data_IF_227613192882
#
_entry.id   IF_227613192882
#
_cell.length_a   1.000
_cell.length_b   1.000
_cell.length_c   1.000
_cell.angle_alpha   90.00
_cell.angle_beta   90.00
_cell.angle_gamma   90.00
#
_symmetry.space_group_name_H-M   'P 1'
#
loop_
_entity.id
_entity.type
_entity.pdbx_description
1 polymer ?
#
# COMPACT_ATOMS: atom_id res chain seq x y z
N UNK A 1 -7.62 25.31 24.77
CA UNK A 1 -7.46 25.22 23.13
C UNK A 1 -6.50 24.59 22.57
N UNK A 2 -5.19 25.97 22.72
CA UNK A 2 -3.87 25.74 21.90
C UNK A 2 -3.26 24.84 21.85
N UNK A 3 -3.14 24.75 23.40
CA UNK A 3 -2.37 23.35 24.18
C UNK A 3 -2.75 22.08 24.07
N UNK A 4 -3.92 21.57 23.59
CA UNK A 4 -4.57 20.04 23.16
C UNK A 4 -4.20 19.89 22.19
N UNK A 5 -4.27 21.14 21.48
CA UNK A 5 -3.91 20.78 19.59
C UNK A 5 -2.22 20.53 19.11
N UNK A 6 -1.97 20.91 20.30
CA UNK A 6 -0.32 21.18 20.12
C UNK A 6 -0.03 19.69 20.87
N UNK A 7 -0.62 19.40 21.21
CA UNK A 7 -0.63 17.87 22.07
C UNK A 7 -0.66 16.50 21.43
N UNK A 8 -1.62 16.71 20.84
CA UNK A 8 -2.17 15.60 19.43
C UNK A 8 -1.70 15.71 18.46
N UNK A 9 -1.08 17.24 17.69
CA UNK A 9 0.33 17.44 16.84
C UNK A 9 1.54 16.51 17.17
N UNK A 10 1.43 16.69 18.87
CA UNK A 10 2.95 16.03 19.07
C UNK A 10 2.79 14.46 18.97
N UNK A 11 1.73 14.19 19.75
CA UNK A 11 1.53 12.39 19.66
C UNK A 11 1.53 12.06 18.01
N UNK A 12 0.81 12.67 17.22
CA UNK A 12 0.66 11.82 15.58
C UNK A 12 1.87 12.43 15.16
N UNK A 13 2.71 13.39 15.51
CA UNK A 13 4.19 13.14 14.71
C UNK A 13 5.47 12.18 15.42
N UNK A 14 4.90 11.88 16.90
CA UNK A 14 5.76 10.61 17.27
C UNK A 14 5.42 9.41 17.30
N UNK A 15 4.36 9.24 16.64
CA UNK A 15 3.62 8.10 16.08
C UNK A 15 4.42 7.30 15.02
N UNK A 16 4.86 6.00 14.91
CA UNK A 16 5.60 5.33 14.28
C UNK A 16 5.04 4.85 12.53
N UNK A 17 3.22 4.95 12.73
CA UNK A 17 2.23 4.64 12.14
C UNK A 17 2.49 6.20 11.22
N UNK A 18 2.08 7.04 12.41
CA UNK A 18 1.81 8.59 11.42
C UNK A 18 2.55 9.20 10.61
N UNK A 19 3.88 8.75 10.82
CA UNK A 19 4.81 8.60 9.46
C UNK A 19 5.01 8.06 8.34
N UNK A 20 4.61 6.89 8.71
CA UNK A 20 4.26 6.21 7.64
C UNK A 20 3.09 6.66 6.63
N UNK A 21 1.81 7.11 7.37
CA UNK A 21 1.05 7.79 6.83
C UNK A 21 0.81 8.92 5.74
N UNK A 22 2.03 9.99 6.66
CA UNK A 22 1.94 10.83 5.90
C UNK A 22 2.93 10.84 4.54
N UNK A 23 4.17 9.80 4.85
CA UNK A 23 4.95 9.37 3.48
C UNK A 23 3.57 8.77 2.17
N UNK A 24 2.76 8.11 2.62
CA UNK A 24 1.82 7.97 1.40
C UNK A 24 0.64 8.68 1.17
N UNK A 25 0.51 9.63 2.07
CA UNK A 25 -0.37 10.75 1.66
C UNK A 25 0.49 11.94 0.85
N UNK A 26 2.10 12.14 1.23
CA UNK A 26 2.82 13.19 0.01
C UNK A 26 2.88 12.12 -1.18
N UNK A 27 3.04 10.42 -1.11
CA UNK A 27 3.56 10.32 -2.22
C UNK A 27 2.13 10.23 -3.46
N UNK A 28 1.10 10.40 -2.79
CA UNK A 28 -0.21 10.20 -3.80
C UNK A 28 -0.41 11.60 -4.68
N UNK A 29 -0.08 12.83 -3.71
CA UNK A 29 0.06 13.76 -4.29
C UNK A 29 0.72 13.96 -5.29
N UNK A 30 2.59 13.36 -4.70
CA UNK A 30 3.50 13.88 -6.02
C UNK A 30 3.27 13.35 -7.47
N UNK A 31 2.68 11.67 -7.16
CA UNK A 31 2.83 10.59 -8.31
C UNK A 31 2.10 11.22 -9.93
N UNK A 32 1.37 11.87 -9.93
CA UNK A 32 0.44 12.25 -10.61
C UNK A 32 0.69 12.95 -11.67
N UNK A 33 1.73 14.25 -10.78
CA UNK A 33 2.29 15.87 -10.59
C UNK A 33 3.66 15.30 -11.79
N UNK A 34 4.30 13.92 -11.96
CA UNK A 34 5.90 13.83 -12.33
C UNK A 34 5.91 13.70 -13.59
N UNK A 35 6.45 14.30 -14.72
CA UNK A 35 6.83 13.77 -15.80
C UNK A 35 6.99 11.99 -16.02
N UNK A 36 6.46 12.04 -17.19
CA UNK A 36 6.90 10.40 -17.76
C UNK A 36 8.33 10.20 -18.29
N UNK A 37 8.99 9.46 -18.14
CA UNK A 37 10.65 9.12 -17.99
C UNK A 37 11.51 8.42 -16.83
N UNK A 38 12.64 8.46 -17.04
CA UNK A 38 13.05 7.76 -16.17
C UNK A 38 13.09 8.79 -14.45
N UNK A 39 12.95 10.28 -14.62
CA UNK A 39 12.21 10.71 -13.15
C UNK A 39 11.26 9.92 -12.50
N UNK A 40 10.18 9.42 -13.04
CA UNK A 40 9.09 9.23 -12.88
C UNK A 40 9.46 7.51 -12.25
N UNK A 41 10.15 7.00 -13.04
CA UNK A 41 10.72 5.50 -12.77
C UNK A 41 11.26 5.42 -11.09
N UNK A 42 12.30 6.35 -11.19
CA UNK A 42 13.13 6.53 -10.04
C UNK A 42 12.59 6.57 -8.95
N UNK A 43 11.44 7.64 -8.62
CA UNK A 43 10.83 8.42 -8.21
C UNK A 43 9.88 6.86 -7.44
N UNK A 44 9.05 6.34 -8.54
CA UNK A 44 8.35 5.39 -8.10
C UNK A 44 9.29 4.03 -7.32
N UNK A 45 10.23 3.89 -7.45
CA UNK A 45 11.40 2.47 -7.26
C UNK A 45 11.58 3.71 -5.43
N UNK A 46 12.09 4.76 -5.22
CA UNK A 46 12.06 5.18 -4.46
C UNK A 46 11.20 5.47 -3.14
N UNK A 47 9.68 5.47 -4.29
CA UNK A 47 8.57 5.27 -3.13
C UNK A 47 7.94 4.46 -2.17
N UNK A 48 8.28 3.23 -3.21
CA UNK A 48 8.49 1.80 -2.77
C UNK A 48 9.03 1.10 -1.74
N UNK A 49 10.56 2.15 -1.91
CA UNK A 49 11.29 1.68 -0.70
C UNK A 49 11.02 2.23 0.25
N UNK A 50 10.40 3.12 0.23
CA UNK A 50 10.21 4.35 1.17
C UNK A 50 8.70 3.79 1.94
N UNK A 51 8.26 3.08 1.15
CA UNK A 51 6.74 2.76 1.75
C UNK A 51 7.30 1.14 2.72
N UNK A 52 7.99 0.46 2.22
CA UNK A 52 8.62 -0.87 2.84
C UNK A 52 9.26 -0.56 4.13
N UNK A 53 9.82 0.60 4.16
CA UNK A 53 11.31 0.90 5.36
C UNK A 53 10.25 1.51 6.19
N UNK A 54 8.94 2.44 5.72
CA UNK A 54 8.02 2.89 7.23
C UNK A 54 7.39 1.70 7.23
N UNK A 55 6.85 0.61 6.74
CA UNK A 55 5.99 -0.37 7.28
C UNK A 55 7.11 -1.11 8.08
N UNK A 56 8.35 -1.43 7.78
CA UNK A 56 8.94 -2.38 8.45
C UNK A 56 9.49 -1.44 9.56
N UNK A 57 9.94 -0.22 9.74
CA UNK A 57 9.98 0.66 11.17
C UNK A 57 8.51 0.26 12.17
N UNK A 58 7.18 0.48 11.54
CA UNK A 58 6.21 0.26 12.37
C UNK A 58 6.02 -1.27 12.94
N UNK A 59 6.39 -2.22 12.60
CA UNK A 59 6.44 -3.20 13.24
C UNK A 59 7.17 -3.57 13.95
N UNK A 60 8.65 -3.48 13.94
CA UNK A 60 9.46 -3.86 15.20
C UNK A 60 10.01 -4.52 15.96
N UNK A 61 9.49 -5.51 15.55
CA UNK A 61 9.76 -6.60 16.47
C UNK A 61 11.40 -7.42 16.55
N UNK A 62 11.83 -7.43 16.00
CA UNK A 62 13.34 -7.59 16.38
C UNK A 62 14.42 -6.84 14.99
N UNK A 63 15.51 -6.55 15.45
CA UNK A 63 16.45 -5.89 14.54
C UNK A 63 17.04 -6.44 13.59
N UNK A 64 16.99 -8.14 13.66
CA UNK A 64 17.61 -9.08 12.23
C UNK A 64 16.09 -8.86 11.37
N UNK A 65 15.30 -9.28 11.98
CA UNK A 65 14.39 -9.12 11.19
C UNK A 65 13.65 -7.94 10.19
N UNK A 66 14.19 -6.66 11.14
CA UNK A 66 14.06 -5.66 9.95
C UNK A 66 15.43 -5.78 9.11
N UNK A 67 16.39 -5.49 9.08
CA UNK A 67 17.87 -5.75 8.38
C UNK A 67 17.69 -6.77 7.08
N UNK A 68 16.90 -7.85 7.53
CA UNK A 68 16.51 -9.30 6.63
C UNK A 68 15.79 -8.37 5.42
N UNK A 69 14.75 -7.87 6.02
CA UNK A 69 13.60 -7.52 5.33
C UNK A 69 14.31 -5.76 4.67
N UNK A 70 14.95 -5.28 4.53
CA UNK A 70 15.28 -4.12 4.30
C UNK A 70 16.15 -4.36 3.07
N UNK A 71 17.25 -5.39 3.32
CA UNK A 71 18.15 -6.39 2.10
C UNK A 71 17.02 -6.78 1.45
N UNK A 72 16.19 -7.53 1.73
CA UNK A 72 15.35 -8.10 0.50
C UNK A 72 14.34 -7.26 -0.24
N UNK A 73 14.18 -6.30 0.36
CA UNK A 73 13.05 -4.68 -0.40
C UNK A 73 14.61 -4.57 -1.59
N UNK A 74 15.53 -3.89 -1.04
CA UNK A 74 16.58 -3.28 -1.99
C UNK A 74 17.24 -4.72 -3.19
N UNK A 75 17.36 -5.48 -2.71
CA UNK A 75 17.37 -6.87 -3.90
C UNK A 75 15.97 -6.39 -4.62
N UNK A 76 15.15 -6.53 -4.27
CA UNK A 76 13.84 -6.57 -5.46
C UNK A 76 13.88 -5.29 -6.36
N UNK A 77 14.55 -4.19 -5.63
CA UNK A 77 14.15 -2.92 -6.22
C UNK A 77 15.62 -2.87 -7.38
N UNK A 78 16.78 -3.37 -7.17
CA UNK A 78 18.13 -3.46 -7.59
C UNK A 78 17.67 -4.13 -9.09
N UNK A 79 16.99 -5.31 -8.42
CA UNK A 79 17.09 -6.40 -9.61
C UNK A 79 15.56 -5.86 -10.64
N UNK A 80 14.61 -4.90 -10.34
CA UNK A 80 13.68 -4.34 -11.15
C UNK A 80 14.62 -3.37 -11.78
N UNK A 81 15.05 -2.66 -11.32
CA UNK A 81 15.83 -1.03 -11.40
C UNK A 81 17.34 -1.71 -12.97
N UNK A 82 17.27 -2.22 -12.57
CA UNK A 82 18.40 -3.23 -14.00
C UNK A 82 17.78 -3.99 -14.67
N UNK A 83 17.85 -3.39 -16.29
CA UNK A 83 17.20 -4.09 -17.44
C UNK A 83 17.68 -5.44 -17.68
N UNK A 84 18.29 -5.71 -17.26
CA UNK A 84 18.92 -7.32 -16.63
C UNK A 84 17.57 -8.28 -17.03
N UNK A 85 16.57 -8.25 -16.42
CA UNK A 85 15.27 -8.77 -16.13
C UNK A 85 14.33 -8.43 -17.95
N UNK A 86 14.78 -7.55 -18.49
CA UNK A 86 13.86 -7.69 -19.64
C UNK A 86 15.18 -7.96 -20.66
N UNK A 87 16.60 -8.69 -20.68
CA UNK A 87 17.39 -9.35 -21.14
C UNK A 87 17.65 -10.84 -21.07
N UNK A 88 16.80 -11.22 -20.33
CA UNK A 88 16.53 -12.80 -19.80
C UNK A 88 15.80 -12.77 -20.90
N UNK A 89 15.95 -13.75 -21.62
CA UNK A 89 15.00 -14.54 -22.73
C UNK A 89 14.33 -15.49 -21.82
N UNK A 90 12.89 -15.03 -21.06
CA UNK A 90 12.14 -16.38 -20.60
C UNK A 90 11.46 -15.42 -19.33
N UNK A 91 10.51 -15.13 -19.47
CA UNK A 91 9.13 -14.39 -18.68
C UNK A 91 9.19 -14.80 -17.32
N UNK A 92 9.32 -16.23 -17.05
CA UNK A 92 9.58 -16.67 -16.00
C UNK A 92 10.03 -16.13 -14.64
N UNK A 93 11.25 -15.69 -14.94
CA UNK A 93 12.03 -14.90 -13.83
C UNK A 93 11.51 -13.61 -13.37
N UNK A 94 10.49 -13.16 -14.24
CA UNK A 94 9.51 -11.91 -13.78
C UNK A 94 8.60 -11.88 -13.01
N UNK A 95 7.89 -13.02 -13.89
CA UNK A 95 6.64 -13.95 -12.87
C UNK A 95 6.85 -14.36 -11.93
N UNK A 96 8.55 -14.79 -10.83
CA UNK A 96 8.58 -15.10 -10.18
C UNK A 96 9.01 -14.44 -8.97
N UNK A 97 9.63 -13.27 -9.35
CA UNK A 97 9.61 -11.68 -8.78
C UNK A 97 8.29 -11.24 -8.28
N UNK A 98 7.49 -11.06 -9.41
CA UNK A 98 6.16 -10.38 -9.05
C UNK A 98 5.62 -11.18 -8.11
N UNK A 99 5.58 -12.61 -8.31
CA UNK A 99 4.86 -13.57 -7.44
C UNK A 99 5.18 -13.13 -5.86
N UNK A 100 6.67 -13.31 -5.66
CA UNK A 100 7.34 -13.05 -4.35
C UNK A 100 7.03 -11.74 -3.95
N UNK A 101 6.95 -10.59 -4.85
CA UNK A 101 6.92 -9.17 -4.27
C UNK A 101 5.13 -9.20 -3.80
N UNK A 102 4.80 -9.79 -4.40
CA UNK A 102 3.02 -10.24 -4.14
C UNK A 102 2.41 -10.74 -2.49
N UNK A 103 3.50 -11.35 -2.66
CA UNK A 103 3.64 -12.45 -1.42
C UNK A 103 4.22 -11.87 0.19
N UNK A 104 5.31 -11.16 0.02
CA UNK A 104 5.90 -9.97 0.74
C UNK A 104 4.87 -9.01 1.26
N UNK A 105 4.26 -8.35 -0.03
CA UNK A 105 3.72 -7.09 0.62
C UNK A 105 2.47 -7.77 1.37
N UNK A 106 1.83 -9.20 1.07
CA UNK A 106 0.71 -9.70 1.90
C UNK A 106 0.82 -9.83 3.36
N UNK A 107 2.44 -10.33 3.28
CA UNK A 107 2.68 -10.55 4.74
C UNK A 107 3.00 -9.54 5.81
N UNK A 108 3.53 -8.50 5.01
CA UNK A 108 3.61 -6.93 5.96
C UNK A 108 2.41 -6.79 6.04
N UNK A 109 1.50 -6.69 5.25
CA UNK A 109 -0.24 -6.23 5.22
C UNK A 109 -0.71 -7.23 6.50
N UNK A 110 -0.72 -8.29 6.41
CA UNK A 110 -0.99 -9.33 7.62
C UNK A 110 -0.37 -8.66 8.96
N UNK A 111 1.14 -8.59 8.80
CA UNK A 111 1.75 -7.97 9.75
C UNK A 111 1.29 -7.25 10.97
N UNK A 112 1.24 -5.46 9.63
CA UNK A 112 0.39 -4.71 10.68
C UNK A 112 -1.17 -4.92 10.88
N UNK A 113 -1.92 -5.75 9.84
CA UNK A 113 -3.31 -5.70 10.83
C UNK A 113 -3.49 -6.52 11.66
N UNK A 114 -2.38 -7.47 12.36
CA UNK A 114 -2.33 -8.24 13.16
C UNK A 114 -2.14 -7.25 14.61
N UNK A 115 -1.26 -6.26 14.10
CA UNK A 115 -1.03 -4.96 14.87
C UNK A 115 -1.89 -4.30 15.38
N UNK A 116 -2.61 -4.03 14.22
CA UNK A 116 -3.81 -3.02 14.34
C UNK A 116 -4.94 -3.66 15.21
N UNK A 117 -4.99 -5.09 14.88
CA UNK A 117 -6.50 -5.50 15.36
C UNK A 117 -6.36 -6.14 17.18
N UNK A 118 -4.80 -6.00 17.39
CA UNK A 118 -4.50 -6.06 18.64
C UNK A 118 -5.47 -5.92 19.95
N UNK A 119 -5.84 -6.53 20.86
CA UNK A 119 -6.75 -5.80 22.00
C UNK A 119 -6.24 -5.10 22.92
N UNK A 120 -5.02 -4.23 23.20
CA UNK A 120 -4.56 -3.57 23.04
C UNK A 120 -5.55 -2.09 23.01
N UNK A 121 -5.27 -0.84 23.82
CA UNK A 121 -6.42 0.18 23.86
C UNK A 121 -6.13 1.01 22.37
N UNK A 122 -6.96 1.56 21.70
CA UNK A 122 -6.96 1.95 20.55
C UNK A 122 -6.74 3.39 20.37
N UNK A 123 -5.57 3.45 20.00
CA UNK A 123 -4.62 4.83 20.55
C UNK A 123 -4.39 5.42 18.55
N UNK A 124 -4.23 6.31 18.28
CA UNK A 124 -4.22 7.57 17.14
C UNK A 124 -3.41 6.49 16.63
N UNK A 125 -1.88 6.34 17.20
CA UNK A 125 -0.83 5.34 16.46
C UNK A 125 -1.80 4.18 15.72
N UNK A 126 -2.63 3.67 16.29
CA UNK A 126 -3.12 2.18 15.81
C UNK A 126 -4.44 2.59 14.69
N UNK A 127 -5.06 3.84 14.53
CA UNK A 127 -5.77 4.75 13.48
C UNK A 127 -4.98 4.73 12.25
N UNK A 128 -3.46 5.22 12.28
CA UNK A 128 -2.58 5.85 11.84
C UNK A 128 -2.01 4.39 11.19
N UNK A 129 -1.56 3.34 11.98
CA UNK A 129 -1.83 1.85 11.40
C UNK A 129 -3.07 1.50 10.74
N UNK A 130 -4.42 1.07 10.72
CA UNK A 130 -4.78 1.20 10.25
C UNK A 130 -5.60 1.92 8.52
N UNK A 131 -5.00 3.07 8.64
CA UNK A 131 -5.23 3.84 7.21
C UNK A 131 -4.00 3.36 6.32
N UNK A 132 -2.51 3.30 6.85
CA UNK A 132 -1.44 2.85 6.15
C UNK A 132 -1.69 1.42 5.99
N UNK A 133 -2.40 0.64 6.38
CA UNK A 133 -2.53 -0.56 6.26
C UNK A 133 -3.62 -0.58 4.72
N UNK A 134 -4.57 0.24 4.33
CA UNK A 134 -5.28 0.46 4.07
C UNK A 134 -4.80 0.95 1.99
N UNK A 135 -3.51 1.92 2.21
CA UNK A 135 -2.74 2.06 1.69
C UNK A 135 -2.12 1.12 0.72
N UNK A 136 -1.30 -0.19 1.98
CA UNK A 136 -0.09 -0.86 1.67
C UNK A 136 -1.46 -2.06 0.99
N UNK A 137 -2.63 -2.16 1.45
CA UNK A 137 -3.98 -3.04 0.40
C UNK A 137 -3.82 -2.16 -1.09
N UNK A 138 -3.68 -1.60 -1.53
CA UNK A 138 -3.53 -0.47 -2.29
C UNK A 138 -2.55 -1.03 -3.31
N UNK A 139 -1.02 -0.57 -2.79
CA UNK A 139 -0.24 -1.78 -3.78
C UNK A 139 0.08 -2.88 -3.53
N UNK A 140 -0.65 -4.02 -3.02
CA UNK A 140 -0.45 -5.69 -2.98
C UNK A 140 -1.31 -5.76 -4.17
N UNK A 141 -2.91 -5.10 -4.21
CA UNK A 141 -3.77 -5.86 -5.36
C UNK A 141 -2.82 -4.90 -6.72
N UNK A 142 -2.63 -4.01 -7.11
CA UNK A 142 -1.70 -3.19 -7.96
C UNK A 142 -0.66 -4.09 -8.24
N UNK A 143 0.11 -4.77 -7.64
CA UNK A 143 1.46 -5.71 -8.19
C UNK A 143 0.33 -6.94 -8.83
N UNK A 144 -0.95 -7.33 -7.77
CA UNK A 144 -1.41 -8.54 -8.62
C UNK A 144 -2.17 -7.97 -9.74
N UNK A 145 -2.49 -7.09 -10.11
CA UNK A 145 -2.81 -6.61 -11.73
C UNK A 145 -1.71 -6.64 -12.71
N UNK A 146 -0.59 -6.37 -11.73
CA UNK A 146 0.53 -6.28 -13.00
C UNK A 146 0.70 -7.75 -13.23
N UNK A 147 0.98 -9.11 -11.91
CA UNK A 147 1.13 -10.32 -12.01
C UNK A 147 -0.21 -10.91 -13.52
N UNK A 148 -1.25 -10.22 -13.06
CA UNK A 148 -2.02 -10.63 -14.68
C UNK A 148 -1.94 -10.21 -15.73
N UNK A 149 -1.50 -8.75 -15.76
CA UNK A 149 -1.29 -8.33 -17.03
C UNK A 149 0.26 -8.95 -18.03
N UNK A 150 1.15 -9.16 -16.85
CA UNK A 150 2.73 -9.98 -17.26
C UNK A 150 2.03 -11.32 -17.71
N UNK A 151 1.56 -12.21 -17.33
CA UNK A 151 1.19 -13.57 -17.35
C UNK A 151 0.09 -13.66 -18.95
N UNK A 152 -1.06 -12.82 -19.00
CA UNK A 152 -1.54 -12.52 -19.89
C UNK A 152 -2.11 -10.85 -20.26
N UNK A 153 -1.35 -10.78 -21.46
CA UNK A 153 -1.09 -8.76 -21.43
C UNK A 153 -2.65 -8.68 -21.89
N UNK A 154 -3.32 -9.09 -22.63
CA UNK A 154 -4.96 -9.23 -22.88
C UNK A 154 -6.47 -9.24 -21.85
N UNK A 155 -5.39 -9.30 -20.37
CA UNK A 155 -5.88 -9.20 -19.36
C UNK A 155 -6.81 -7.78 -19.04
N UNK A 156 -6.02 -6.87 -19.56
CA UNK A 156 -6.58 -5.46 -19.24
C UNK A 156 -5.73 -4.64 -20.47
N UNK A 157 -6.98 -3.57 -20.46
CA UNK A 157 -7.06 -2.56 -21.52
C UNK A 157 -5.95 -1.51 -21.11
N UNK A 158 -4.58 -1.43 -20.90
CA UNK A 158 -3.71 -0.77 -20.94
C UNK A 158 -3.55 0.43 -21.92
N UNK A 159 -3.21 1.94 -22.12
CA UNK A 159 -3.02 2.53 -22.85
C UNK A 159 -1.65 1.98 -23.21
N UNK A 160 -1.22 2.44 -24.92
CA UNK A 160 0.03 1.80 -25.03
C UNK A 160 0.94 3.04 -24.30
N UNK A 161 0.37 4.52 -24.51
CA UNK A 161 1.79 5.41 -23.72
C UNK A 161 1.16 5.72 -22.32
N UNK A 162 0.22 4.90 -21.42
CA UNK A 162 -0.01 5.11 -20.19
C UNK A 162 0.97 4.70 -19.44
N UNK A 163 1.20 5.46 -18.09
CA UNK A 163 2.22 5.63 -17.05
C UNK A 163 2.47 3.73 -16.94
N UNK A 164 3.66 3.93 -16.38
CA UNK A 164 4.38 2.69 -15.97
C UNK A 164 3.33 2.59 -14.03
N UNK A 165 2.63 3.09 -13.70
CA UNK A 165 1.94 3.31 -12.35
C UNK A 165 0.46 2.66 -13.07
N UNK A 166 0.35 2.09 -14.17
CA UNK A 166 -1.30 1.90 -14.27
C UNK A 166 -1.99 1.10 -13.31
N UNK A 167 -1.07 0.14 -13.02
CA UNK A 167 -2.08 -0.53 -11.82
C UNK A 167 -2.25 0.03 -10.75
N UNK A 168 -1.39 0.60 -10.20
CA UNK A 168 -1.26 1.56 -8.78
C UNK A 168 -2.22 2.30 -9.02
N UNK A 169 -3.08 2.93 -10.30
CA UNK A 169 -3.97 3.90 -10.55
C UNK A 169 -5.38 3.16 -10.40
N UNK A 170 -4.75 1.91 -11.57
CA UNK A 170 -5.99 1.08 -11.32
C UNK A 170 -6.93 0.29 -9.62
N UNK A 171 -5.76 0.32 -9.08
CA UNK A 171 -6.17 -0.27 -7.82
C UNK A 171 -7.10 0.71 -7.07
N UNK A 172 -6.25 1.79 -7.12
CA UNK A 172 -6.68 2.69 -6.03
C UNK A 172 -8.10 3.51 -6.25
N UNK A 173 -8.15 3.74 -7.82
CA UNK A 173 -9.51 4.19 -8.34
C UNK A 173 -10.79 2.98 -7.98
N UNK A 174 -10.24 2.12 -7.65
CA UNK A 174 -11.60 0.72 -7.55
C UNK A 174 -11.50 0.41 -6.49
N UNK A 175 -10.55 0.97 -5.40
CA UNK A 175 -10.66 0.71 -4.15
C UNK A 175 -11.46 1.93 -3.04
N UNK A 176 -11.03 3.03 -3.97
CA UNK A 176 -12.12 4.01 -3.71
C UNK A 176 -13.37 4.22 -4.54
N UNK A 177 -13.62 3.08 -5.42
CA UNK A 177 -15.15 3.08 -6.11
C UNK A 177 -15.39 4.35 -7.08
N UNK A 178 -14.43 5.11 -7.77
CA UNK A 178 -14.42 5.56 -8.52
C UNK A 178 -14.66 5.04 -10.01
N UNK A 179 -13.86 4.32 -10.69
CA UNK A 179 -14.11 3.39 -11.35
C UNK A 179 -14.13 4.24 -13.30
N UNK A 180 -13.03 5.01 -13.29
CA UNK A 180 -13.09 6.41 -14.15
C UNK A 180 -13.47 5.78 -15.74
N UNK A 181 -13.02 4.27 -15.87
CA UNK A 181 -13.64 3.22 -17.13
C UNK A 181 -12.13 3.62 -17.80
N UNK A 182 -11.19 4.46 -17.89
CA UNK A 182 -10.39 4.50 -18.87
C UNK A 182 -9.58 3.37 -18.86
N UNK A 183 -9.26 2.08 -17.70
CA UNK A 183 -8.33 0.79 -17.74
C UNK A 183 -9.56 -0.06 -17.17
N UNK A 184 -10.02 -1.65 -18.18
CA UNK A 184 -10.62 -2.34 -18.08
C UNK A 184 -9.85 -3.29 -17.49
N UNK A 185 -10.90 -4.77 -17.06
CA UNK A 185 -10.04 -5.98 -16.69
C UNK A 185 -11.41 -6.50 -18.30
N UNK A 186 -10.53 -7.39 -18.68
CA UNK A 186 -11.22 -8.17 -19.56
C UNK A 186 -11.31 -9.85 -20.10
N UNK A 187 -9.97 -9.81 -18.97
CA UNK A 187 -10.63 -11.09 -18.75
C UNK A 187 -11.41 -11.92 -17.77
N UNK A 188 -11.89 -12.80 -17.73
CA UNK A 188 -12.70 -13.51 -16.15
C UNK A 188 -12.19 -13.36 -15.06
N UNK A 189 -10.55 -14.01 -14.95
CA UNK A 189 -9.99 -14.05 -13.63
C UNK A 189 -9.46 -12.44 -13.35
N UNK A 190 -9.55 -11.69 -14.47
CA UNK A 190 -8.99 -10.15 -13.74
C UNK A 190 -10.90 -9.46 -13.43
N UNK A 191 -11.15 -9.69 -13.96
CA UNK A 191 -12.47 -9.11 -13.13
C UNK A 191 -12.86 -9.75 -11.80
N UNK A 192 -12.80 -10.79 -12.13
CA UNK A 192 -12.88 -11.86 -10.60
C UNK A 192 -12.08 -10.61 -9.07
N UNK A 193 -10.95 -10.69 -9.84
CA UNK A 193 -9.80 -10.03 -8.57
C UNK A 193 -10.12 -8.71 -8.54
N UNK A 194 -10.33 -7.70 -9.53
CA UNK A 194 -10.63 -6.46 -10.14
C UNK A 194 -12.69 -6.67 -8.88
N UNK A 195 -12.82 -7.24 -8.70
CA UNK A 195 -14.72 -7.53 -7.90
C UNK A 195 -14.28 -7.82 -6.42
N UNK A 196 -13.32 -8.44 -6.08
CA UNK A 196 -12.65 -8.98 -4.84
C UNK A 196 -11.81 -7.80 -4.51
N UNK A 197 -10.71 -7.13 -4.77
CA UNK A 197 -10.60 -5.68 -4.20
C UNK A 197 -11.97 -4.76 -4.22
N UNK A 198 -12.34 -4.57 -4.86
CA UNK A 198 -13.89 -3.60 -4.28
C UNK A 198 -14.60 -4.06 -3.46
N UNK A 199 -15.28 -5.26 -3.03
CA UNK A 199 -15.35 -5.36 -2.15
C UNK A 199 -14.55 -5.57 -0.69
N UNK A 200 -13.32 -6.25 -0.89
CA UNK A 200 -12.49 -6.00 0.24
C UNK A 200 -12.22 -4.29 0.54
N UNK A 201 -12.11 -3.85 0.33
CA UNK A 201 -11.57 -2.33 -0.01
C UNK A 201 -12.89 -1.39 0.94
N UNK A 202 -14.04 -1.62 0.29
CA UNK A 202 -15.30 -1.13 1.08
C UNK A 202 -15.97 -1.83 2.41
N UNK A 203 -15.34 -3.66 2.38
CA UNK A 203 -15.28 -3.99 3.95
C UNK A 203 -14.54 -3.50 5.09
N UNK A 204 -13.27 -3.02 4.53
CA UNK A 204 -12.03 -2.74 5.21
C UNK A 204 -12.72 -1.02 5.75
N UNK A 205 -13.08 -0.15 4.94
CA UNK A 205 -13.29 0.88 5.24
C UNK A 205 -14.57 1.44 6.10
N UNK A 206 -15.21 0.24 6.01
CA UNK A 206 -16.56 0.14 6.42
C UNK A 206 -16.40 -0.32 8.33
N UNK A 207 -15.62 -1.06 8.61
CA UNK A 207 -14.95 -1.73 10.18
C UNK A 207 -14.02 -0.64 10.62
N UNK A 208 -13.05 0.19 9.74
CA UNK A 208 -12.02 0.69 10.34
C UNK A 208 -13.14 2.03 11.03
N UNK A 209 -13.70 2.16 9.88
CA UNK A 209 -15.01 3.65 10.74
C UNK A 209 -15.83 3.23 12.19
N UNK A 210 -16.28 2.13 11.91
CA UNK A 210 -16.77 1.67 13.31
C UNK A 210 -16.11 1.77 14.44
N UNK A 211 -14.81 1.08 14.01
CA UNK A 211 -14.22 0.98 15.24
C UNK A 211 -13.64 2.54 15.69
N UNK A 212 -13.32 3.29 15.01
CA UNK A 212 -12.77 4.90 15.11
C UNK A 212 -14.21 5.03 15.95
N UNK A 213 -15.49 5.34 15.42
CA UNK A 213 -16.74 6.13 16.28
C UNK A 213 -16.65 5.08 17.50
N UNK A 214 -16.89 3.65 18.15
CA UNK A 214 -16.80 3.10 19.01
C UNK A 214 -15.77 3.98 20.30
N UNK A 215 -14.29 4.11 19.41
CA UNK A 215 -13.35 4.50 20.47
C UNK A 215 -13.97 6.24 20.82
N UNK A 216 -14.36 7.21 20.12
CA UNK A 216 -14.77 8.38 20.54
C UNK A 216 -15.88 8.40 21.48
N UNK A 217 -16.75 7.17 21.37
CA UNK A 217 -17.84 7.36 22.44
C UNK A 217 -17.11 6.28 23.58
N UNK A 218 -16.35 5.59 24.02
CA UNK A 218 -15.61 5.33 25.20
C UNK A 218 -14.74 6.25 25.68
N UNK A 219 -14.00 7.43 24.70
CA UNK A 219 -13.64 8.53 25.62
C UNK A 219 -14.71 9.35 25.99
N UNK A 220 -15.91 9.67 25.41
CA UNK A 220 -16.26 10.41 26.24
C UNK A 220 -17.82 10.30 27.48
N UNK A 221 -17.75 8.71 27.26
CA UNK A 221 -18.23 8.20 28.70
C UNK A 221 -16.97 8.34 29.76
N UNK A 222 -16.29 7.99 29.53
CA UNK A 222 -14.91 7.97 30.42
C UNK A 222 -14.48 9.61 31.23
N UNK A 223 -15.07 10.37 30.28
CA UNK A 223 -14.56 11.74 30.65
C UNK A 223 -16.27 12.76 31.27
N UNK A 224 -16.84 12.08 31.17
CA UNK A 224 -17.88 12.62 31.97
C UNK A 224 -18.46 11.77 33.20
N UNK A 225 -17.99 10.66 33.47
CA UNK A 225 -17.74 9.75 34.81
C UNK A 225 -16.56 10.71 35.70
#
# INVERSE_FOLDING_TARGET
>A
MKTETSILIQGFLKGRFSIMLLVFAALFLVLPVLPQGWIARTTSDVINIAVVISCLRAISVSRIYFSVMVLFTALIVLIESTAIVKHIEGGGFETFMLSFKLVYLLLIFISIMRHVLDRSPVTVDKVCGALSAYFLMGFTWAVGFTLFHHINPASFNVPIEGPETWATYFSFTTLATLGYGDITPQTVPARAYAIMEAVTGQIFLAVIVARLIALQILHKVAGDA
#
